data_IF_783253107332
#
_entry.id   IF_783253107332
#
_cell.length_a   1.000
_cell.length_b   1.000
_cell.length_c   1.000
_cell.angle_alpha   90.00
_cell.angle_beta   90.00
_cell.angle_gamma   90.00
#
_symmetry.space_group_name_H-M   'P 1'
#
loop_
_entity.id
_entity.type
_entity.pdbx_description
1 polymer ?
#
# COMPACT_ATOMS: atom_id res chain seq x y z
N UNK A 1 -19.13 2.51 -55.08
CA UNK A 1 -19.44 1.63 -54.22
C UNK A 1 -18.50 0.97 -53.24
N UNK A 2 -17.53 -0.07 -54.34
CA UNK A 2 -16.51 -1.12 -53.70
C UNK A 2 -15.64 -0.46 -52.74
N UNK A 3 -15.20 0.76 -53.70
CA UNK A 3 -14.23 1.16 -52.34
C UNK A 3 -14.48 2.12 -50.75
N UNK A 4 -16.09 2.37 -50.84
CA UNK A 4 -16.49 2.41 -49.25
C UNK A 4 -16.95 1.25 -48.28
N UNK A 5 -17.23 0.12 -48.78
CA UNK A 5 -17.27 -1.16 -48.60
C UNK A 5 -15.69 -1.79 -47.75
N UNK A 6 -14.59 -1.58 -48.72
CA UNK A 6 -13.34 -1.40 -48.23
C UNK A 6 -13.12 -0.80 -47.07
N UNK A 7 -12.76 0.29 -47.11
CA UNK A 7 -13.01 1.60 -46.08
C UNK A 7 -13.95 0.95 -44.57
N UNK A 8 -15.01 0.66 -45.04
CA UNK A 8 -15.45 -0.03 -43.54
C UNK A 8 -15.60 -1.45 -43.10
N UNK A 9 -15.03 -1.97 -43.93
CA UNK A 9 -14.36 -3.62 -43.03
C UNK A 9 -13.15 -2.86 -42.76
N UNK A 10 -12.59 -2.41 -43.10
CA UNK A 10 -11.02 -1.76 -42.46
C UNK A 10 -10.99 -1.16 -40.74
N UNK A 11 -12.13 0.01 -41.09
CA UNK A 11 -12.57 0.57 -39.84
C UNK A 11 -13.53 -0.28 -38.57
N UNK A 12 -14.06 -1.34 -39.29
CA UNK A 12 -14.65 -2.15 -38.52
C UNK A 12 -13.67 -3.15 -37.93
N UNK A 13 -12.31 -3.54 -38.49
CA UNK A 13 -11.44 -4.56 -38.45
C UNK A 13 -10.34 -3.52 -36.76
N UNK A 14 -10.11 -2.57 -37.27
CA UNK A 14 -9.60 -2.05 -35.97
C UNK A 14 -9.98 -1.21 -34.86
N UNK A 15 -11.29 -1.58 -35.00
CA UNK A 15 -12.24 -1.29 -34.09
C UNK A 15 -12.49 -2.60 -33.24
N UNK A 16 -12.10 -3.89 -33.84
CA UNK A 16 -11.92 -5.44 -32.82
C UNK A 16 -10.91 -5.21 -32.02
N UNK A 17 -9.53 -4.62 -32.35
CA UNK A 17 -8.36 -5.20 -31.78
C UNK A 17 -8.11 -4.20 -30.59
N UNK A 18 -9.31 -3.05 -30.52
CA UNK A 18 -9.63 -2.71 -28.99
C UNK A 18 -9.80 -3.25 -27.83
N UNK A 19 -10.28 -4.33 -27.87
CA UNK A 19 -10.80 -5.58 -26.79
C UNK A 19 -9.68 -5.64 -26.15
N UNK A 20 -9.22 -4.81 -24.98
CA UNK A 20 -8.70 -5.21 -23.88
C UNK A 20 -8.19 -6.21 -23.73
N UNK A 21 -6.65 -6.63 -24.22
CA UNK A 21 -5.87 -7.29 -23.29
C UNK A 21 -5.54 -7.34 -21.78
N UNK A 22 -6.52 -8.06 -20.72
CA UNK A 22 -6.51 -7.27 -19.60
C UNK A 22 -4.97 -7.68 -19.10
N UNK A 23 -3.97 -6.82 -18.64
CA UNK A 23 -2.23 -6.94 -18.36
C UNK A 23 -2.48 -8.49 -17.68
N UNK A 24 -1.41 -9.15 -17.55
CA UNK A 24 -1.40 -10.18 -16.92
C UNK A 24 -1.50 -9.49 -15.18
N UNK A 25 -0.99 -8.28 -14.61
CA UNK A 25 -0.97 -7.64 -13.43
C UNK A 25 -2.15 -7.94 -13.12
N UNK A 26 -3.36 -7.30 -13.82
CA UNK A 26 -4.67 -7.61 -13.63
C UNK A 26 -5.55 -8.81 -13.63
N UNK A 27 -5.32 -9.79 -14.56
CA UNK A 27 -5.22 -10.89 -14.47
C UNK A 27 -4.90 -11.58 -12.93
N UNK A 28 -3.75 -11.31 -12.37
CA UNK A 28 -3.53 -11.67 -11.53
C UNK A 28 -4.08 -11.00 -10.23
N UNK A 29 -4.01 -10.08 -10.09
CA UNK A 29 -4.97 -9.35 -8.91
C UNK A 29 -6.48 -9.78 -9.15
N UNK A 30 -6.79 -10.20 -9.81
CA UNK A 30 -8.44 -10.90 -9.45
C UNK A 30 -8.49 -12.08 -10.02
N UNK A 31 -7.58 -13.36 -9.40
CA UNK A 31 -6.85 -14.21 -9.78
C UNK A 31 -7.32 -14.92 -7.70
N UNK A 32 -7.73 -16.22 -7.44
CA UNK A 32 -7.95 -16.71 -6.22
C UNK A 32 -6.06 -17.55 -5.68
N UNK A 33 -5.09 -17.15 -7.03
CA UNK A 33 -4.02 -17.58 -6.29
C UNK A 33 -3.12 -16.53 -5.21
N UNK A 34 -3.36 -16.90 -4.00
CA UNK A 34 -2.70 -16.56 -3.53
C UNK A 34 -0.98 -16.73 -3.34
N UNK A 35 -0.54 -17.59 -3.85
CA UNK A 35 0.95 -17.83 -3.91
C UNK A 35 1.63 -17.27 -4.35
N UNK A 36 1.01 -16.94 -5.80
CA UNK A 36 1.26 -16.41 -7.49
C UNK A 36 1.11 -14.71 -7.02
N UNK A 37 -0.01 -14.53 -5.91
CA UNK A 37 -0.15 -13.22 -5.65
C UNK A 37 1.21 -12.41 -4.31
N UNK A 38 1.79 -13.38 -3.70
CA UNK A 38 2.04 -12.89 -2.57
C UNK A 38 3.64 -12.58 -3.51
N UNK A 39 4.25 -13.94 -4.09
CA UNK A 39 5.22 -13.74 -4.90
C UNK A 39 5.29 -12.62 -5.17
N UNK A 40 3.92 -12.32 -6.53
CA UNK A 40 4.22 -11.00 -7.18
C UNK A 40 4.13 -9.50 -6.42
N UNK A 41 3.47 -9.50 -5.12
CA UNK A 41 3.29 -8.35 -4.24
C UNK A 41 4.61 -8.12 -3.73
N UNK A 42 6.14 -8.81 -3.23
CA UNK A 42 6.86 -8.76 -3.07
C UNK A 42 7.68 -8.03 -4.40
N UNK A 43 7.84 -9.25 -5.16
CA UNK A 43 8.56 -8.90 -6.71
C UNK A 43 8.04 -7.31 -7.06
N UNK A 44 7.26 -6.80 -6.64
CA UNK A 44 6.60 -5.38 -7.32
C UNK A 44 6.93 -4.32 -6.35
N UNK A 45 7.44 -5.03 -4.93
CA UNK A 45 7.54 -3.92 -3.94
C UNK A 45 9.42 -4.24 -4.43
N UNK A 46 10.01 -4.64 -4.38
CA UNK A 46 11.29 -4.96 -4.90
C UNK A 46 11.80 -3.62 -6.21
N UNK A 47 10.49 -4.11 -6.86
CA UNK A 47 10.89 -3.20 -8.02
C UNK A 47 10.69 -1.66 -7.88
N UNK A 48 10.22 -1.27 -6.89
CA UNK A 48 9.80 -0.08 -6.82
C UNK A 48 8.05 0.52 -6.90
N UNK A 49 8.09 -0.74 -7.69
CA UNK A 49 6.39 -0.64 -8.34
C UNK A 49 5.55 -0.67 -6.67
N UNK A 50 5.03 0.88 -6.27
CA UNK A 50 4.29 0.50 -5.01
C UNK A 50 3.33 0.43 -5.19
N UNK A 51 2.67 1.02 -5.86
CA UNK A 51 1.24 1.08 -6.13
C UNK A 51 0.63 -0.14 -6.80
N UNK A 52 1.32 -1.24 -7.65
CA UNK A 52 0.77 -2.37 -7.76
C UNK A 52 1.48 -3.28 -6.74
N UNK A 53 2.35 -3.16 -5.89
CA UNK A 53 2.30 -3.98 -4.84
C UNK A 53 1.26 -3.78 -4.06
N UNK A 54 1.05 -2.60 -3.24
CA UNK A 54 -0.06 -1.63 -2.72
C UNK A 54 -1.42 -3.18 -3.39
N UNK A 55 -1.75 -2.95 -3.72
CA UNK A 55 -3.19 -3.36 -4.54
C UNK A 55 -2.83 -4.77 -4.18
N UNK A 56 -2.30 -5.42 -4.65
CA UNK A 56 -1.96 -6.75 -4.32
C UNK A 56 -1.99 -7.45 -2.84
N UNK A 57 -0.66 -6.23 -1.99
CA UNK A 57 -1.26 -6.43 -0.36
C UNK A 57 -2.63 -6.35 -0.22
N UNK A 58 -3.03 -5.44 -0.18
CA UNK A 58 -4.49 -5.87 0.09
C UNK A 58 -5.76 -6.66 -0.52
N UNK A 59 -5.35 -7.42 -1.85
CA UNK A 59 -6.15 -7.95 -1.77
C UNK A 59 -5.87 -9.13 -1.03
N UNK A 60 -4.74 -9.70 -0.96
CA UNK A 60 -3.78 -10.79 -0.21
C UNK A 60 -4.38 -11.00 1.42
N UNK A 61 -4.57 -9.40 1.99
CA UNK A 61 -4.99 -9.58 3.10
C UNK A 61 -6.72 -9.97 3.74
N UNK A 62 -7.23 -10.20 2.63
CA UNK A 62 -8.50 -10.58 2.53
C UNK A 62 -8.72 -12.46 2.62
N UNK A 63 -7.42 -13.20 2.38
CA UNK A 63 -7.10 -14.47 2.02
C UNK A 63 -6.06 -14.75 3.13
N UNK A 64 -5.29 -13.85 3.76
CA UNK A 64 -4.01 -14.34 4.80
C UNK A 64 -4.98 -13.89 6.26
N UNK A 65 -6.17 -13.74 6.31
CA UNK A 65 -6.55 -13.52 7.87
C UNK A 65 -6.45 -14.46 9.08
N UNK A 66 -5.80 -14.43 10.09
CA UNK A 66 -5.39 -15.30 11.00
C UNK A 66 -4.23 -16.46 10.50
N UNK A 67 -3.92 -16.20 9.32
CA UNK A 67 -2.33 -17.45 8.85
C UNK A 67 -1.06 -16.66 8.75
N UNK A 68 -0.23 -17.77 9.05
CA UNK A 68 1.07 -17.17 9.87
C UNK A 68 1.48 -16.06 8.32
N UNK A 69 1.30 -15.50 7.52
CA UNK A 69 1.56 -14.69 6.45
C UNK A 69 0.96 -13.19 6.56
N UNK A 70 -0.06 -13.29 7.37
CA UNK A 70 -0.90 -12.02 7.61
C UNK A 70 -0.12 -10.43 8.23
N UNK A 71 0.40 -10.70 9.22
CA UNK A 71 1.02 -9.50 9.71
C UNK A 71 2.42 -9.30 8.68
N UNK A 72 2.78 -10.16 8.28
CA UNK A 72 4.08 -9.74 6.76
C UNK A 72 3.13 -9.20 5.87
N UNK A 73 2.38 -9.46 5.49
CA UNK A 73 1.06 -8.82 4.38
C UNK A 73 0.55 -7.66 4.38
N UNK A 74 0.03 -6.98 5.70
CA UNK A 74 -0.78 -6.27 6.30
C UNK A 74 0.52 -5.20 6.28
N UNK A 75 1.66 -5.42 7.02
CA UNK A 75 2.44 -4.70 7.63
C UNK A 75 3.20 -4.02 5.98
N UNK A 76 3.35 -4.97 4.80
CA UNK A 76 4.06 -4.49 3.59
C UNK A 76 3.14 -3.87 2.98
N UNK A 77 1.71 -3.86 2.54
CA UNK A 77 0.57 -3.06 2.08
C UNK A 77 0.44 -1.64 2.99
N UNK A 78 1.03 -1.65 4.21
CA UNK A 78 1.31 -0.23 4.93
C UNK A 78 2.28 0.44 4.27
N UNK A 79 3.86 -0.64 3.88
CA UNK A 79 4.96 -0.02 3.84
C UNK A 79 4.70 0.14 2.32
N UNK A 80 4.05 -0.14 1.21
CA UNK A 80 3.92 -0.03 -0.02
C UNK A 80 3.18 1.25 -0.06
N UNK A 81 2.09 1.71 0.86
CA UNK A 81 1.57 2.96 0.60
C UNK A 81 2.65 3.93 1.08
N UNK A 82 3.33 3.99 2.09
CA UNK A 82 3.97 4.95 3.04
C UNK A 82 5.27 4.97 1.69
N UNK A 83 5.91 4.07 0.87
CA UNK A 83 6.83 4.35 0.09
C UNK A 83 5.94 5.26 -1.63
N UNK A 84 4.98 5.06 -1.47
CA UNK A 84 4.33 5.85 -2.75
C UNK A 84 4.04 6.85 -2.43
N UNK A 85 4.14 7.35 -1.00
CA UNK A 85 3.71 8.52 -0.20
C UNK A 85 2.46 8.99 0.02
N UNK A 86 1.52 7.78 -0.29
CA UNK A 86 0.17 7.90 0.68
C UNK A 86 0.07 7.50 2.17
N UNK A 87 0.42 8.99 2.49
CA UNK A 87 0.57 8.96 4.19
C UNK A 87 -0.62 8.36 4.91
N UNK A 88 -1.79 9.05 3.94
CA UNK A 88 -2.90 8.76 4.91
C UNK A 88 -3.44 7.31 5.33
N UNK A 89 -3.46 6.95 4.01
CA UNK A 89 -3.76 5.26 3.94
C UNK A 89 -2.61 4.81 4.45
N UNK A 90 -1.37 4.73 4.42
CA UNK A 90 -0.20 4.56 5.31
C UNK A 90 -0.19 4.27 6.86
N UNK A 91 -1.15 5.43 7.01
CA UNK A 91 -1.02 5.76 8.75
C UNK A 91 -2.46 4.76 8.81
N UNK A 92 -3.35 4.75 8.22
CA UNK A 92 -4.57 3.59 8.25
C UNK A 92 -4.43 2.23 8.58
N UNK A 93 -3.46 1.88 7.58
CA UNK A 93 -2.85 0.47 7.60
C UNK A 93 -2.03 0.23 8.58
N UNK A 94 -1.10 1.23 9.27
CA UNK A 94 0.08 0.76 10.52
C UNK A 94 -0.87 0.91 11.73
N UNK A 95 -1.82 1.46 11.66
CA UNK A 95 -3.02 1.57 13.26
C UNK A 95 -3.45 -0.02 13.66
N UNK A 96 -4.00 -0.16 11.66
CA UNK A 96 -5.40 -1.53 11.76
C UNK A 96 -4.01 -2.51 12.51
N UNK A 97 -3.02 -2.24 11.45
CA UNK A 97 -1.86 -3.33 11.73
C UNK A 97 -1.17 -3.88 13.03
N UNK A 98 -0.68 -2.48 14.13
CA UNK A 98 -0.92 -2.42 15.49
C UNK A 98 -1.94 -2.87 16.39
N UNK A 99 -3.07 -2.71 16.23
CA UNK A 99 -4.66 -2.68 17.01
C UNK A 99 -4.27 -4.80 16.78
N UNK A 100 -4.09 -5.16 15.52
CA UNK A 100 -4.55 -6.36 15.31
C UNK A 100 -2.67 -7.04 15.80
N UNK A 101 -1.86 -6.58 15.44
CA UNK A 101 -0.33 -7.79 15.52
C UNK A 101 0.74 -6.67 16.60
N UNK A 102 -0.01 -6.32 18.13
CA UNK A 102 0.92 -5.34 18.70
C UNK A 102 2.21 -6.01 19.06
N UNK A 103 2.90 -7.16 19.04
CA UNK A 103 3.85 -8.09 18.99
C UNK A 103 4.74 -8.69 18.20
N UNK A 104 4.28 -7.93 17.17
CA UNK A 104 4.89 -8.72 15.39
C UNK A 104 5.85 -8.20 15.58
N UNK A 105 6.72 -9.09 14.84
CA UNK A 105 8.42 -8.39 14.36
C UNK A 105 8.54 -6.81 13.96
N UNK A 106 7.46 -6.39 13.51
CA UNK A 106 7.05 -5.65 12.65
C UNK A 106 6.53 -4.37 13.44
N UNK A 107 6.49 -4.47 14.69
CA UNK A 107 5.68 -3.38 15.23
C UNK A 107 6.12 -2.65 15.92
N UNK A 108 7.27 -2.56 16.27
CA UNK A 108 7.91 -1.15 16.48
C UNK A 108 8.51 0.06 15.27
N UNK A 109 8.73 -0.82 14.21
CA UNK A 109 8.96 0.08 12.66
C UNK A 109 7.43 0.42 12.04
N UNK A 110 6.50 -0.41 12.30
CA UNK A 110 4.81 0.30 12.05
C UNK A 110 4.79 1.23 13.09
N UNK A 111 4.73 1.63 14.15
CA UNK A 111 4.79 2.53 15.05
C UNK A 111 5.81 3.74 14.80
N UNK A 112 7.03 3.39 14.45
CA UNK A 112 7.80 4.53 13.63
C UNK A 112 6.90 4.93 13.03
N UNK A 113 6.95 4.27 11.72
CA UNK A 113 6.33 5.07 10.54
C UNK A 113 5.17 5.22 10.80
N UNK A 114 4.19 4.60 11.35
CA UNK A 114 2.96 5.70 11.65
C UNK A 114 2.89 6.53 12.24
N UNK A 115 4.05 7.18 13.39
CA UNK A 115 4.13 8.12 13.18
C UNK A 115 5.08 9.07 12.37
N UNK A 116 5.80 8.82 11.26
CA UNK A 116 6.18 10.06 10.62
C UNK A 116 5.29 10.23 9.30
N UNK A 117 4.34 9.37 9.25
CA UNK A 117 2.97 9.45 8.47
C UNK A 117 2.26 10.85 9.00
N UNK A 118 2.27 10.64 10.39
CA UNK A 118 1.17 11.99 10.86
C UNK A 118 2.34 12.90 10.67
N UNK A 119 3.12 12.87 11.02
CA UNK A 119 3.91 14.18 10.97
C UNK A 119 4.33 14.74 9.71
N UNK A 120 4.47 13.78 8.52
CA UNK A 120 3.91 14.43 7.16
C UNK A 120 2.60 14.68 6.62
N UNK A 121 1.25 14.89 7.24
CA UNK A 121 0.42 15.04 7.29
C UNK A 121 0.36 16.54 7.92
N UNK A 122 0.98 17.04 8.40
CA UNK A 122 1.32 18.17 9.31
C UNK A 122 0.62 19.52 8.26
N UNK A 123 0.21 20.45 8.54
CA UNK A 123 0.01 21.73 8.21
C UNK A 123 0.94 22.67 8.28
N UNK A 124 0.75 24.05 7.88
CA UNK A 124 1.57 25.21 7.77
C UNK A 124 0.85 25.48 9.37
N UNK A 125 1.74 26.52 9.88
CA UNK A 125 1.02 26.83 11.22
C UNK A 125 -0.02 27.77 11.04
N UNK A 126 -0.44 28.56 10.00
CA UNK A 126 -1.97 29.36 10.00
C UNK A 126 -3.15 28.12 9.76
N UNK A 127 -2.50 27.14 9.34
CA UNK A 127 -3.98 26.55 9.27
C UNK A 127 -4.11 25.29 10.79
N UNK A 128 -5.74 24.59 10.35
CA UNK A 128 -5.38 23.70 11.60
C UNK A 128 -4.15 22.52 11.82
N UNK A 129 -4.07 23.05 13.19
CA UNK A 129 -2.82 22.48 14.01
C UNK A 129 -3.30 20.88 14.49
N UNK A 130 -4.39 20.36 14.51
CA UNK A 130 -4.84 19.35 15.29
C UNK A 130 -3.16 17.92 14.73
N UNK A 131 -3.30 17.73 13.64
CA UNK A 131 -2.71 16.85 13.11
C UNK A 131 -1.45 17.22 13.71
N UNK A 132 -0.36 18.48 13.74
CA UNK A 132 0.69 18.38 14.87
C UNK A 132 0.30 17.89 16.22
N UNK A 133 -0.10 18.36 16.69
CA UNK A 133 -0.40 17.49 18.29
C UNK A 133 -0.63 16.44 18.39
N UNK A 134 -1.17 15.77 16.86
CA UNK A 134 -1.40 14.14 16.99
C UNK A 134 -0.35 13.62 16.91
N UNK A 135 0.45 13.84 15.54
CA UNK A 135 2.06 13.81 15.72
C UNK A 135 2.65 13.74 16.83
N UNK A 136 3.00 15.14 17.56
CA UNK A 136 3.83 15.28 18.53
C UNK A 136 3.17 14.08 19.88
N UNK A 137 1.82 14.05 20.41
CA UNK A 137 1.62 13.05 21.29
C UNK A 137 1.69 11.01 20.50
N UNK A 138 1.94 11.19 19.67
CA UNK A 138 2.10 10.02 19.26
C UNK A 138 4.21 9.18 19.06
N UNK A 139 4.75 10.70 18.74
CA UNK A 139 6.15 10.59 19.13
C UNK A 139 6.29 10.31 20.77
N UNK A 140 5.85 11.15 21.42
CA UNK A 140 6.05 11.20 22.91
C UNK A 140 5.38 10.07 23.52
N UNK A 141 4.23 9.15 23.41
CA UNK A 141 4.31 8.58 23.27
C UNK A 141 5.52 7.35 23.15
N UNK A 142 5.52 7.16 21.97
CA UNK A 142 6.35 5.71 21.45
C UNK A 142 8.16 6.17 21.84
N UNK A 143 8.15 7.04 22.37
CA UNK A 143 9.68 7.71 23.08
C UNK A 143 9.58 6.91 24.54
N UNK A 144 8.45 7.26 25.34
CA UNK A 144 8.18 6.51 26.56
C UNK A 144 7.97 4.72 26.88
N UNK A 145 7.45 4.49 25.51
CA UNK A 145 7.48 3.22 25.45
C UNK A 145 8.34 2.18 25.09
N UNK A 146 9.15 2.82 23.85
CA UNK A 146 10.37 2.27 23.41
C UNK A 146 11.39 3.02 23.81
N UNK A 147 12.20 3.66 24.66
CA UNK A 147 13.07 4.60 24.85
C UNK A 147 14.48 3.76 23.94
N UNK A 148 14.98 2.75 23.84
CA UNK A 148 15.74 2.30 23.26
C UNK A 148 15.44 2.14 21.70
N UNK A 149 14.95 2.07 21.23
CA UNK A 149 14.35 1.86 19.86
C UNK A 149 15.25 2.41 18.91
N UNK A 150 15.29 2.10 17.93
CA UNK A 150 16.47 2.44 16.96
C UNK A 150 16.32 3.37 15.67
N UNK A 151 15.08 4.31 16.16
CA UNK A 151 14.53 5.41 15.82
C UNK A 151 14.36 6.31 16.51
N UNK A 152 15.34 6.58 17.50
CA UNK A 152 15.65 7.47 18.52
C UNK A 152 16.03 8.82 18.03
N UNK A 153 17.02 8.74 17.68
CA UNK A 153 17.91 9.80 17.02
C UNK A 153 16.61 10.61 15.56
N UNK A 154 15.87 10.01 14.95
CA UNK A 154 14.93 10.56 13.71
C UNK A 154 13.38 11.28 14.43
N UNK A 155 13.40 11.03 15.63
CA UNK A 155 12.26 11.57 16.65
C UNK A 155 12.51 13.00 17.35
#
# INVERSE_FOLDING_TARGET
MKIYVKLAAVSALALLSLNSCKSQYELLLNSADVDAKYEAAFNYFNNKKYSKAAALFESLSMYTEGTEKDDTVRYYWGLSNYSQKDYYTAETNFQRFLEVYPRSPFASDARFLRIDCLYRSTLRYELDQTPTYTALNAMTEYLREEPDNGHLADC
#
